data_IF_135079054043
#
_entry.id   IF_135079054043
#
_cell.length_a   1.000
_cell.length_b   1.000
_cell.length_c   1.000
_cell.angle_alpha   90.00
_cell.angle_beta   90.00
_cell.angle_gamma   90.00
#
_symmetry.space_group_name_H-M   'P 1'
#
loop_
_entity.id
_entity.type
_entity.pdbx_description
1 polymer ?
#
# COMPACT_ATOMS: atom_id res chain seq x y z
N UNK A 1 3.28 -6.56 8.07
CA UNK A 1 3.70 -7.55 8.22
C UNK A 1 4.21 -7.32 6.75
N UNK A 2 5.67 -8.39 6.43
CA UNK A 2 6.03 -8.71 5.65
C UNK A 2 5.58 -9.68 4.77
N UNK A 3 4.98 -10.11 3.62
CA UNK A 3 4.95 -11.29 3.17
C UNK A 3 6.05 -11.72 2.61
N UNK A 4 7.44 -11.44 1.68
CA UNK A 4 8.15 -11.69 1.70
C UNK A 4 9.69 -12.17 2.49
N UNK A 5 10.23 -12.98 2.32
CA UNK A 5 11.50 -13.69 2.70
C UNK A 5 12.79 -13.03 1.80
N UNK A 6 13.66 -12.37 1.99
CA UNK A 6 15.03 -11.82 1.57
C UNK A 6 14.75 -11.29 0.10
N UNK A 7 13.82 -10.95 -0.03
CA UNK A 7 13.09 -10.16 -1.52
C UNK A 7 12.78 -11.12 -2.55
N UNK A 8 12.81 -12.72 -2.09
CA UNK A 8 12.43 -13.45 -2.99
C UNK A 8 10.73 -13.48 -3.06
N UNK A 9 10.28 -14.35 -4.09
CA UNK A 9 8.82 -14.65 -3.67
C UNK A 9 8.65 -16.19 -3.79
N UNK A 10 8.65 -16.66 -2.63
CA UNK A 10 7.84 -18.09 -2.77
C UNK A 10 6.43 -17.97 -1.99
N UNK A 11 6.21 -18.82 -3.11
CA UNK A 11 4.30 -18.42 -3.01
C UNK A 11 3.72 -19.42 -1.17
N UNK A 12 4.26 -20.18 -1.02
CA UNK A 12 4.18 -21.21 0.13
C UNK A 12 4.51 -20.84 1.13
N UNK A 13 5.23 -20.29 1.14
CA UNK A 13 5.99 -19.34 2.63
C UNK A 13 4.93 -17.88 2.83
N UNK A 14 5.01 -17.40 1.61
CA UNK A 14 3.75 -16.23 2.05
C UNK A 14 2.06 -16.44 2.39
N UNK A 15 2.20 -17.85 1.47
CA UNK A 15 0.85 -17.90 1.70
C UNK A 15 0.71 -18.66 3.31
N UNK A 16 1.35 -19.31 4.04
CA UNK A 16 1.53 -19.71 5.18
C UNK A 16 1.77 -18.59 6.26
N UNK A 17 2.71 -17.01 5.73
CA UNK A 17 2.74 -16.01 7.04
C UNK A 17 2.00 -15.48 7.01
N UNK A 18 0.71 -15.55 5.64
CA UNK A 18 -0.48 -14.59 5.41
C UNK A 18 -1.57 -15.67 6.54
N UNK A 19 -1.48 -16.80 6.28
CA UNK A 19 -2.33 -17.34 6.99
C UNK A 19 -2.29 -17.42 8.83
N UNK A 20 -1.26 -17.25 8.96
CA UNK A 20 -0.94 -17.42 10.45
C UNK A 20 -0.96 -15.85 11.18
N UNK A 21 -0.82 -14.58 10.04
CA UNK A 21 -1.48 -13.34 10.76
C UNK A 21 -2.75 -13.16 10.85
N UNK A 22 -3.78 -13.88 9.59
CA UNK A 22 -4.79 -14.35 10.15
C UNK A 22 -5.79 -14.57 11.29
N UNK A 23 -5.37 -15.82 11.59
CA UNK A 23 -5.76 -16.65 12.45
C UNK A 23 -5.25 -15.51 14.01
N UNK A 24 -4.20 -15.09 14.00
CA UNK A 24 -3.60 -14.26 15.03
C UNK A 24 -4.77 -12.67 14.93
N UNK A 25 -5.42 -12.27 14.44
CA UNK A 25 -6.59 -11.09 14.02
C UNK A 25 -8.00 -11.22 14.39
N UNK A 26 -8.14 -12.29 13.07
CA UNK A 26 -9.55 -13.00 13.18
C UNK A 26 -10.37 -13.01 14.24
N UNK A 27 -11.64 -12.60 14.70
CA UNK A 27 -12.43 -12.61 15.86
C UNK A 27 -11.90 -11.66 16.97
N UNK A 28 -10.82 -10.41 16.25
CA UNK A 28 -10.51 -9.08 17.07
C UNK A 28 -11.24 -7.67 16.55
N UNK A 29 -11.24 -7.45 15.75
CA UNK A 29 -11.67 -6.88 14.89
C UNK A 29 -10.34 -5.65 14.26
N UNK A 30 -9.88 -6.60 14.05
CA UNK A 30 -8.15 -6.24 13.90
C UNK A 30 -8.43 -6.24 12.05
N UNK A 31 -7.38 -5.86 11.41
CA UNK A 31 -7.17 -6.14 9.79
C UNK A 31 -5.60 -6.57 10.15
N UNK A 32 -5.44 -7.21 8.64
CA UNK A 32 -3.89 -7.55 8.15
C UNK A 32 -3.30 -6.60 7.65
N UNK A 33 -2.35 -5.86 7.97
CA UNK A 33 -1.42 -4.90 7.09
C UNK A 33 -0.30 -5.63 6.57
N UNK A 34 -0.12 -5.35 5.25
CA UNK A 34 1.01 -6.34 4.39
C UNK A 34 1.90 -4.82 3.73
N UNK A 35 3.22 -5.22 3.92
CA UNK A 35 4.43 -4.50 2.56
C UNK A 35 4.41 -5.81 1.97
N UNK A 36 4.15 -5.83 0.68
CA UNK A 36 4.59 -6.61 -0.47
C UNK A 36 4.55 -5.97 -1.61
N UNK A 37 5.38 -6.86 -2.61
CA UNK A 37 5.47 -6.61 -4.33
C UNK A 37 4.33 -6.76 -4.65
N UNK A 38 3.61 -6.37 -5.74
CA UNK A 38 2.69 -6.79 -6.85
C UNK A 38 2.84 -8.02 -7.26
N UNK A 39 3.74 -8.46 -7.60
CA UNK A 39 4.20 -10.32 -8.09
C UNK A 39 3.69 -10.95 -7.03
N UNK A 40 3.59 -10.92 -5.58
CA UNK A 40 3.29 -11.46 -4.70
C UNK A 40 1.52 -11.41 -4.74
N UNK A 41 1.00 -10.38 -4.52
CA UNK A 41 -0.08 -9.83 -4.81
C UNK A 41 -1.02 -11.28 -6.04
N UNK A 42 -0.33 -10.92 -7.42
CA UNK A 42 -0.66 -11.53 -7.83
C UNK A 42 -0.90 -13.45 -8.17
N UNK A 43 0.23 -13.60 -7.17
CA UNK A 43 0.67 -15.03 -7.14
C UNK A 43 -0.65 -15.58 -6.05
N UNK A 44 -0.87 -14.48 -4.90
CA UNK A 44 -1.52 -14.38 -3.81
C UNK A 44 -3.52 -14.41 -4.42
N UNK A 45 -3.33 -13.80 -5.35
CA UNK A 45 -4.63 -13.00 -5.55
C UNK A 45 -5.96 -13.57 -4.96
N UNK A 46 -6.20 -14.90 -5.12
CA UNK A 46 -7.59 -16.08 -5.06
C UNK A 46 -7.68 -16.26 -3.60
N UNK A 47 -6.00 -16.60 -2.74
CA UNK A 47 -6.39 -16.44 -1.70
C UNK A 47 -6.51 -15.22 -0.51
N UNK A 48 -6.25 -13.71 -1.39
CA UNK A 48 -6.33 -12.63 -0.67
C UNK A 48 -7.87 -12.23 -0.58
N UNK A 49 -8.57 -12.77 -2.11
CA UNK A 49 -10.02 -12.27 -2.55
C UNK A 49 -10.86 -12.95 -1.39
N UNK A 50 -10.15 -14.24 -0.40
CA UNK A 50 -10.89 -14.73 0.17
C UNK A 50 -10.74 -14.96 1.72
N UNK A 51 -10.22 -13.60 2.21
CA UNK A 51 -9.58 -13.48 3.41
C UNK A 51 -11.02 -13.06 4.03
N UNK A 52 -10.93 -13.60 5.50
CA UNK A 52 -12.01 -13.36 6.65
C UNK A 52 -11.96 -11.58 7.31
N UNK A 53 -10.49 -11.32 7.15
CA UNK A 53 -10.52 -9.63 7.75
C UNK A 53 -10.19 -9.19 6.97
N UNK A 54 -10.30 -7.78 6.93
CA UNK A 54 -9.91 -6.64 6.09
C UNK A 54 -8.17 -6.50 5.91
N UNK A 55 -7.68 -6.52 4.61
CA UNK A 55 -6.64 -6.67 3.99
C UNK A 55 -5.91 -4.68 3.85
N UNK A 56 -4.44 -4.29 4.51
CA UNK A 56 -4.58 -2.89 4.02
C UNK A 56 -2.81 -3.19 3.27
N UNK A 57 -2.55 -2.96 1.71
CA UNK A 57 -1.41 -2.86 1.48
C UNK A 57 -0.94 -1.69 1.22
N UNK A 58 0.47 -1.84 1.95
CA UNK A 58 0.82 -0.36 1.75
C UNK A 58 1.46 0.21 0.97
N UNK A 59 2.11 1.35 0.34
CA UNK A 59 2.78 1.93 -0.65
C UNK A 59 2.58 1.45 -1.45
N UNK A 60 1.12 1.38 -2.25
CA UNK A 60 1.12 1.63 -3.67
C UNK A 60 1.33 -0.21 -4.48
N UNK A 61 1.71 -1.08 -3.15
CA UNK A 61 1.44 -2.50 -3.42
C UNK A 61 2.61 -2.91 -4.04
N UNK A 62 3.55 -1.66 -3.72
CA UNK A 62 5.28 -1.25 -4.11
C UNK A 62 5.57 -1.24 -5.42
N UNK A 63 4.90 -0.49 -6.18
CA UNK A 63 4.29 -0.62 -7.63
C UNK A 63 5.74 0.51 -8.24
N UNK A 64 6.05 0.16 -9.35
CA UNK A 64 7.10 1.23 -9.99
C UNK A 64 6.53 1.91 -10.68
N UNK A 65 6.61 3.18 -10.24
CA UNK A 65 6.02 4.00 -11.10
C UNK A 65 6.07 4.74 -12.54
N UNK A 66 7.51 4.12 -13.26
CA UNK A 66 8.00 4.32 -14.08
C UNK A 66 7.43 3.12 -15.06
N UNK A 67 7.21 2.19 -14.78
CA UNK A 67 6.30 1.12 -15.68
C UNK A 67 4.65 1.26 -15.65
N UNK A 68 4.34 2.08 -14.83
CA UNK A 68 2.80 2.72 -14.92
C UNK A 68 1.95 2.13 -14.64
N UNK A 69 0.61 1.61 -14.88
CA UNK A 69 -0.32 0.82 -14.63
C UNK A 69 -0.16 -0.42 -15.25
N UNK A 70 -0.18 -0.46 -16.41
CA UNK A 70 0.21 -2.06 -17.22
C UNK A 70 1.32 -2.75 -16.61
N UNK A 71 2.09 -2.53 -15.53
CA UNK A 71 3.04 -3.41 -14.88
C UNK A 71 2.43 -4.75 -14.27
N UNK A 72 3.39 -5.72 -14.82
CA UNK A 72 2.43 -7.35 -13.97
C UNK A 72 2.09 -7.12 -12.44
N UNK A 73 1.05 -7.43 -12.59
CA UNK A 73 0.24 -7.88 -10.80
C UNK A 73 -0.47 -6.48 -10.61
N UNK A 74 0.08 -5.47 -11.38
CA UNK A 74 -0.85 -3.87 -10.91
C UNK A 74 -2.92 -4.32 -11.20
N UNK A 75 -2.77 -5.24 -12.15
CA UNK A 75 -4.24 -5.44 -11.89
C UNK A 75 -4.82 -6.40 -11.23
N UNK A 76 -4.12 -7.57 -10.48
CA UNK A 76 -4.61 -7.87 -9.30
C UNK A 76 -5.11 -7.20 -8.18
N UNK A 77 -4.20 -5.92 -7.83
CA UNK A 77 -4.15 -5.11 -7.09
C UNK A 77 -5.75 -4.54 -7.00
N UNK A 78 -6.04 -3.91 -8.34
CA UNK A 78 -7.01 -3.33 -9.04
C UNK A 78 -7.92 -3.65 -8.56
N UNK A 79 -7.99 -5.61 -9.03
CA UNK A 79 -9.24 -6.28 -8.68
C UNK A 79 -9.62 -6.42 -7.28
N UNK A 80 -8.56 -6.54 -6.35
CA UNK A 80 -8.93 -6.57 -4.74
C UNK A 80 -9.48 -5.12 -4.45
N UNK A 81 -8.95 -4.10 -4.70
CA UNK A 81 -9.21 -2.96 -4.31
C UNK A 81 -10.86 -2.83 -4.46
N UNK A 82 -11.03 -2.86 -6.34
CA UNK A 82 -13.01 -2.88 -6.63
C UNK A 82 -13.10 -3.67 -6.25
N UNK A 83 -13.35 -5.01 -5.67
CA UNK A 83 -14.12 -5.93 -4.80
C UNK A 83 -14.14 -5.33 -3.16
N UNK A 84 -13.34 -4.75 -3.03
CA UNK A 84 -13.46 -3.89 -1.39
C UNK A 84 -12.59 -5.40 -0.59
N UNK A 85 -12.14 -5.93 -0.85
CA UNK A 85 -11.24 -6.93 -0.26
C UNK A 85 -9.89 -6.41 0.06
N UNK A 86 -9.53 -5.35 -0.26
CA UNK A 86 -7.95 -4.96 0.13
C UNK A 86 -8.49 -2.96 0.06
N UNK A 87 -7.66 -2.37 1.14
CA UNK A 87 -7.28 -0.92 0.98
C UNK A 87 -5.86 -1.08 0.99
N UNK A 88 -5.81 0.12 -0.11
CA UNK A 88 -4.42 0.44 -0.42
C UNK A 88 -3.91 1.78 -0.05
N UNK A 89 -2.70 1.89 0.76
CA UNK A 89 -2.03 3.33 1.26
C UNK A 89 -1.54 4.03 0.09
N UNK A 90 -1.99 5.18 -0.28
CA UNK A 90 -1.34 5.91 -1.00
C UNK A 90 -0.01 6.86 -0.24
N UNK A 91 1.04 5.81 -0.15
CA UNK A 91 1.91 6.13 0.56
C UNK A 91 3.38 5.97 0.11
N UNK A 92 4.21 6.50 0.77
CA UNK A 92 5.60 6.63 0.58
C UNK A 92 5.96 6.58 -0.95
N UNK A 93 5.68 7.53 -1.54
CA UNK A 93 5.71 8.11 -3.00
C UNK A 93 7.55 7.60 -3.57
N UNK A 94 8.05 8.18 -2.59
CA UNK A 94 9.34 8.13 -2.61
C UNK A 94 10.07 6.64 -2.53
N UNK A 95 9.52 5.56 -2.70
CA UNK A 95 9.59 4.15 -2.55
C UNK A 95 9.18 3.60 -4.10
N UNK A 96 8.26 4.43 -4.51
CA UNK A 96 7.59 4.21 -5.89
C UNK A 96 8.13 4.58 -6.78
N UNK A 97 8.76 5.77 -6.78
CA UNK A 97 9.32 6.73 -7.79
C UNK A 97 10.60 7.35 -7.39
N UNK A 98 11.34 7.65 -8.58
CA UNK A 98 12.45 7.66 -8.40
C UNK A 98 12.49 9.85 -8.80
N UNK A 99 11.78 10.01 -9.11
CA UNK A 99 11.15 11.70 -9.82
C UNK A 99 11.20 12.43 -8.57
N UNK A 100 11.97 12.63 -7.80
CA UNK A 100 11.63 13.42 -6.39
C UNK A 100 11.56 15.09 -6.60
N UNK A 101 11.43 15.80 -6.04
CA UNK A 101 10.87 15.87 -5.02
C UNK A 101 9.71 15.75 -4.79
N UNK A 102 8.55 15.92 -6.06
CA UNK A 102 7.07 15.68 -6.07
C UNK A 102 6.37 14.18 -6.94
N UNK A 103 7.51 13.74 -6.99
CA UNK A 103 7.17 12.06 -7.74
C UNK A 103 5.91 11.58 -8.91
N UNK A 104 5.60 12.83 -9.77
CA UNK A 104 4.51 12.78 -10.51
C UNK A 104 4.19 11.74 -11.28
N UNK A 105 5.06 10.69 -11.44
CA UNK A 105 4.71 9.66 -11.81
C UNK A 105 3.98 8.76 -11.32
N UNK A 106 3.86 9.34 -9.93
CA UNK A 106 3.20 8.16 -8.54
C UNK A 106 1.50 8.43 -9.70
N UNK A 107 1.46 9.97 -9.72
CA UNK A 107 -0.10 10.11 -9.62
C UNK A 107 -0.83 9.07 -11.03
N UNK A 108 -0.99 8.33 -12.20
CA UNK A 108 -1.58 7.58 -12.75
C UNK A 108 -1.86 6.47 -12.06
N UNK A 109 -0.48 5.73 -10.91
CA UNK A 109 -1.53 4.73 -10.71
C UNK A 109 -2.25 5.09 -9.18
N UNK A 110 -1.75 6.32 -8.33
CA UNK A 110 -2.82 6.83 -7.04
C UNK A 110 -4.67 6.98 -7.90
N UNK A 111 -4.43 7.77 -9.36
CA UNK A 111 -5.52 8.08 -9.58
C UNK A 111 -6.66 6.46 -10.42
N UNK A 112 -5.63 5.79 -10.61
CA UNK A 112 -6.40 4.33 -11.30
C UNK A 112 -6.66 3.33 -9.97
N UNK A 113 -5.63 3.25 -8.47
CA UNK A 113 -6.63 3.18 -7.40
C UNK A 113 -7.65 3.20 -7.10
N UNK A 114 -7.79 5.05 -6.89
CA UNK A 114 -9.14 5.73 -6.64
C UNK A 114 -9.95 5.37 -7.46
N UNK A 115 -9.85 5.33 -8.94
CA UNK A 115 -11.30 5.16 -9.83
C UNK A 115 -11.72 3.25 -9.40
N UNK A 116 -10.69 2.70 -8.63
CA UNK A 116 -10.94 1.16 -8.61
C UNK A 116 -12.26 1.24 -7.39
N UNK A 117 -11.46 2.09 -6.61
CA UNK A 117 -13.00 1.62 -5.70
C UNK A 117 -12.12 2.87 -4.85
N UNK A 118 -12.82 4.10 -4.41
CA UNK A 118 -12.87 5.19 -3.50
C UNK A 118 -12.49 5.00 -2.20
N UNK A 119 -13.87 4.17 -1.96
CA UNK A 119 -13.74 3.53 -0.56
C UNK A 119 -12.69 2.39 0.26
N UNK A 120 -11.81 2.57 -0.89
CA UNK A 120 -10.87 1.50 -0.24
C UNK A 120 -9.29 1.94 -0.44
N UNK A 121 -8.91 3.26 -0.47
CA UNK A 121 -8.13 4.28 -0.38
C UNK A 121 -8.12 4.76 0.54
N UNK A 122 -6.54 4.99 1.11
CA UNK A 122 -6.03 5.75 2.76
C UNK A 122 -4.93 6.54 1.80
N UNK A 123 -4.69 7.67 2.64
CA UNK A 123 -3.53 8.29 2.54
C UNK A 123 -2.43 8.19 4.13
N UNK A 124 -1.28 8.47 3.64
CA UNK A 124 -0.21 8.74 4.38
C UNK A 124 1.20 9.35 3.97
N UNK A 125 1.65 9.78 5.08
CA UNK A 125 3.38 10.12 4.75
C UNK A 125 4.26 9.56 4.74
N UNK A 126 4.11 8.16 5.64
CA UNK A 126 5.64 6.95 5.66
C UNK A 126 6.62 7.64 6.60
N UNK A 127 6.41 8.78 7.36
CA UNK A 127 7.20 9.00 8.19
C UNK A 127 7.34 7.98 9.36
N UNK A 128 8.88 7.62 9.74
CA UNK A 128 9.52 8.74 9.43
C UNK A 128 10.90 9.03 8.20
N UNK A 129 10.35 7.91 7.51
CA UNK A 129 11.39 7.76 6.13
C UNK A 129 12.56 7.12 6.13
N UNK A 130 13.00 5.98 7.32
CA UNK A 130 14.06 5.12 7.06
C UNK A 130 14.54 4.68 5.62
N UNK A 131 15.68 4.90 5.27
CA UNK A 131 16.10 4.67 4.05
C UNK A 131 16.05 2.76 4.31
N UNK A 132 15.66 2.21 3.20
CA UNK A 132 15.48 1.10 3.26
C UNK A 132 16.03 0.27 2.08
N UNK A 133 17.31 1.15 1.49
CA UNK A 133 17.59 0.31 -0.06
C UNK A 133 18.70 -0.08 0.43
N UNK A 134 19.57 -0.47 1.74
CA UNK A 134 20.61 -1.33 1.87
C UNK A 134 20.32 -2.70 3.13
N UNK A 135 21.47 -3.52 2.89
CA UNK A 135 20.86 -4.47 3.87
C UNK A 135 22.28 -3.87 5.30
N UNK A 136 21.32 -3.60 6.17
CA UNK A 136 22.07 -3.14 7.25
C UNK A 136 21.90 -4.43 8.64
N UNK A 137 22.54 -4.19 9.20
CA UNK A 137 23.09 -4.96 10.53
C UNK A 137 21.73 -4.59 11.47
N UNK A 138 21.62 -4.89 12.44
CA UNK A 138 20.32 -4.68 13.60
C UNK A 138 20.62 -3.75 14.42
N UNK A 139 22.52 -3.74 14.68
CA UNK A 139 23.09 -2.57 14.94
C UNK A 139 23.27 -1.00 14.86
N UNK A 140 22.87 -1.23 13.37
CA UNK A 140 23.20 -0.02 12.23
C UNK A 140 21.66 1.01 11.87
N UNK A 141 22.37 1.66 12.74
CA UNK A 141 21.18 3.27 12.30
C UNK A 141 21.19 3.69 10.78
N UNK A 142 19.84 2.85 10.78
CA UNK A 142 19.31 3.47 9.25
C UNK A 142 18.94 5.14 8.99
N UNK A 143 19.38 5.86 7.85
CA UNK A 143 19.89 7.06 7.87
C UNK A 143 18.32 7.77 7.23
N UNK A 144 17.95 8.93 7.47
CA UNK A 144 16.37 9.11 6.49
C UNK A 144 16.96 9.29 5.19
N UNK A 145 15.78 9.38 4.57
CA UNK A 145 15.59 9.68 3.36
C UNK A 145 15.04 11.13 2.95
N UNK A 146 15.25 12.32 2.65
CA UNK A 146 14.96 13.53 2.53
C UNK A 146 13.38 13.34 1.76
N UNK A 147 12.40 13.86 2.53
CA UNK A 147 11.55 14.11 2.05
C UNK A 147 10.50 14.88 2.73
N UNK A 148 9.75 15.80 1.83
CA UNK A 148 9.11 16.62 2.62
C UNK A 148 7.36 16.17 2.69
N UNK A 149 7.21 16.13 4.13
CA UNK A 149 5.59 15.39 4.19
C UNK A 149 4.84 16.39 3.61
N UNK A 150 5.00 17.96 3.60
CA UNK A 150 3.82 19.11 2.84
C UNK A 150 4.04 18.47 1.63
N UNK A 151 4.83 19.02 0.45
CA UNK A 151 5.15 18.15 -0.60
C UNK A 151 4.44 16.99 -1.15
N UNK A 152 4.16 16.01 -0.40
CA UNK A 152 3.45 14.80 -0.67
C UNK A 152 2.24 14.63 -0.32
N UNK A 153 1.86 15.62 0.71
CA UNK A 153 0.06 15.99 1.07
C UNK A 153 -0.13 17.04 -0.26
N UNK A 154 0.54 17.81 -0.75
CA UNK A 154 0.18 18.63 -2.19
C UNK A 154 0.00 17.94 -3.18
N UNK A 155 0.36 16.60 -3.48
CA UNK A 155 0.35 16.16 -4.64
C UNK A 155 -1.56 15.68 -4.43
N UNK A 156 -1.90 15.08 -3.40
CA UNK A 156 -3.23 14.54 -3.26
C UNK A 156 -4.24 15.30 -3.62
N UNK A 157 -4.79 16.99 -3.82
CA UNK A 157 -4.90 17.11 -4.97
C UNK A 157 -5.18 16.75 -6.51
N UNK A 158 -4.09 16.32 -7.20
CA UNK A 158 -3.42 16.39 -8.15
C UNK A 158 -4.28 14.92 -8.32
N UNK A 159 -4.69 13.89 -7.34
CA UNK A 159 -4.70 12.27 -6.98
C UNK A 159 -6.27 12.50 -7.23
N UNK A 160 -6.74 13.39 -6.74
CA UNK A 160 -8.30 13.67 -6.01
C UNK A 160 -8.38 15.08 -5.96
N UNK A 161 -8.89 15.07 -7.49
CA UNK A 161 -9.24 17.15 -7.57
C UNK A 161 -10.39 17.12 -6.91
N UNK A 162 -11.59 16.08 -6.65
CA UNK A 162 -12.66 16.38 -5.88
C UNK A 162 -12.68 16.56 -4.15
N UNK A 163 -12.92 17.15 -3.99
CA UNK A 163 -12.56 17.59 -2.13
C UNK A 163 -13.88 16.77 -1.36
N UNK A 164 -14.42 15.78 -1.81
CA UNK A 164 -15.03 15.08 -1.03
C UNK A 164 -14.54 13.57 -1.14
N UNK A 165 -13.73 13.43 -2.27
CA UNK A 165 -12.82 11.95 -2.38
C UNK A 165 -11.83 12.48 -1.57
N UNK A 166 -11.18 13.27 -1.57
CA UNK A 166 -10.45 13.76 -0.72
C UNK A 166 -10.54 13.66 1.05
N UNK A 167 -11.83 14.11 1.30
CA UNK A 167 -12.48 14.00 2.19
C UNK A 167 -12.47 12.00 2.86
N UNK A 168 -13.09 11.53 1.80
CA UNK A 168 -13.15 9.86 2.15
C UNK A 168 -11.76 9.74 2.18
N UNK A 169 -10.81 9.87 1.56
CA UNK A 169 -9.44 9.28 1.70
C UNK A 169 -8.71 9.78 2.62
N UNK A 170 -8.99 10.70 3.08
CA UNK A 170 -8.05 11.34 4.63
C UNK A 170 -9.01 10.85 5.69
N UNK A 171 -10.35 10.76 5.69
CA UNK A 171 -11.52 11.08 7.21
C UNK A 171 -12.17 9.57 7.17
N UNK A 172 -12.90 9.61 6.07
CA UNK A 172 -14.14 8.53 6.44
C UNK A 172 -13.41 6.92 6.31
N UNK A 173 -12.65 6.56 4.93
CA UNK A 173 -12.07 5.52 5.23
C UNK A 173 -11.19 4.93 6.05
N UNK A 174 -10.34 6.23 6.94
CA UNK A 174 -9.41 5.72 8.29
C UNK A 174 -10.24 5.24 9.10
N UNK A 175 -11.62 6.54 9.58
CA UNK A 175 -12.53 6.24 10.48
C UNK A 175 -13.30 4.83 10.54
N UNK A 176 -13.47 4.08 9.39
CA UNK A 176 -14.25 3.44 9.29
C UNK A 176 -13.09 2.27 9.74
N UNK A 177 -12.32 1.68 9.02
CA UNK A 177 -10.88 0.79 9.05
C UNK A 177 -10.36 0.47 10.86
N UNK A 178 -9.93 1.97 10.99
CA UNK A 178 -9.73 1.90 12.32
C UNK A 178 -10.25 1.95 13.79
N UNK A 179 -11.60 2.11 13.05
CA UNK A 179 -12.92 2.34 14.02
C UNK A 179 -12.39 4.17 14.99
N UNK A 180 -12.04 4.94 14.05
CA UNK A 180 -12.52 6.50 14.75
C UNK A 180 -13.95 6.73 14.50
N UNK A 181 -14.49 7.09 15.37
CA UNK A 181 -15.98 7.73 15.60
C UNK A 181 -16.14 8.36 16.70
#
# INVERSE_FOLDING_TARGET
MNLEIGGAVDPATSARRLQDAVKQVAGRGWHVQTLTRLATIDTLKDQLMDLPVPLVVNHFGNARAELGVQQPGFAALLELVRAGKAYVKLSGAHHISSRAPDFPDAAPLAQALIRANPDRVLWGTNWPHPDSSGRRSVQEVSPFVEVDDGRLFNELPRWAPDAALRRKILVDNPARLYGFG
#
